data_IF_546538792654
#
_entry.id   IF_546538792654
#
_cell.length_a   1.000
_cell.length_b   1.000
_cell.length_c   1.000
_cell.angle_alpha   90.00
_cell.angle_beta   90.00
_cell.angle_gamma   90.00
#
_symmetry.space_group_name_H-M   'P 1'
#
loop_
_entity.id
_entity.type
_entity.pdbx_description
1 polymer ?
#
# COMPACT_ATOMS: atom_id res chain seq x y z
N UNK A 1 -21.04 -9.42 3.89
CA UNK A 1 -21.58 -10.55 3.40
C UNK A 1 -21.62 -10.96 1.96
N UNK A 2 -21.26 -12.28 1.70
CA UNK A 2 -21.06 -12.78 0.78
C UNK A 2 -22.37 -12.52 -0.49
N UNK A 3 -21.23 -11.71 -1.72
CA UNK A 3 -22.32 -11.41 -2.50
C UNK A 3 -22.65 -12.78 -3.63
N UNK A 4 -24.32 -13.09 -3.77
CA UNK A 4 -25.21 -13.58 -4.48
C UNK A 4 -24.79 -14.16 -5.49
N UNK A 5 -24.72 -13.06 -6.12
CA UNK A 5 -24.45 -12.57 -7.82
C UNK A 5 -23.17 -13.47 -8.02
N UNK A 6 -21.93 -13.40 -7.35
CA UNK A 6 -20.83 -13.60 -7.64
C UNK A 6 -20.90 -15.36 -7.71
N UNK A 7 -21.83 -16.24 -6.95
CA UNK A 7 -21.83 -17.62 -6.97
C UNK A 7 -22.78 -18.18 -8.06
N UNK A 8 -23.74 -17.19 -8.35
CA UNK A 8 -24.63 -17.46 -9.67
C UNK A 8 -23.65 -17.12 -10.97
N UNK A 9 -23.23 -15.98 -11.04
CA UNK A 9 -22.21 -16.41 -11.90
C UNK A 9 -21.05 -17.90 -12.14
N UNK A 10 -20.74 -18.12 -11.06
CA UNK A 10 -19.58 -19.27 -11.04
C UNK A 10 -20.00 -20.38 -10.90
N UNK A 11 -21.49 -20.48 -10.10
CA UNK A 11 -22.54 -21.74 -10.61
C UNK A 11 -22.26 -22.37 -8.98
N UNK A 12 -21.11 -22.22 -8.10
CA UNK A 12 -20.77 -22.35 -6.96
C UNK A 12 -21.67 -22.17 -5.71
N UNK A 13 -21.81 -22.86 -4.64
CA UNK A 13 -22.98 -22.98 -3.85
C UNK A 13 -22.27 -22.17 -2.36
N UNK A 14 -22.84 -20.95 -2.17
CA UNK A 14 -22.42 -19.98 -0.85
C UNK A 14 -21.63 -20.60 0.67
N UNK A 15 -22.40 -22.04 0.62
CA UNK A 15 -21.76 -23.13 1.43
C UNK A 15 -20.71 -23.77 1.35
N UNK A 16 -20.18 -23.38 0.89
CA UNK A 16 -18.44 -23.77 0.62
C UNK A 16 -17.73 -22.68 1.42
N UNK A 17 -18.74 -21.56 1.83
CA UNK A 17 -17.66 -20.25 2.57
C UNK A 17 -18.01 -20.42 3.63
N UNK A 18 -16.90 -20.25 4.55
CA UNK A 18 -17.16 -20.05 6.09
C UNK A 18 -17.78 -18.63 6.16
N UNK A 19 -18.32 -18.15 7.26
CA UNK A 19 -19.23 -17.52 7.61
C UNK A 19 -18.63 -16.44 8.20
N UNK A 20 -18.89 -15.00 7.72
CA UNK A 20 -17.81 -14.01 7.78
C UNK A 20 -18.78 -13.32 9.46
N UNK A 21 -17.64 -13.46 9.93
CA UNK A 21 -17.80 -12.90 11.35
C UNK A 21 -17.22 -11.68 11.84
N UNK A 22 -16.83 -11.10 12.68
CA UNK A 22 -16.89 -9.93 13.30
C UNK A 22 -15.02 -10.02 13.90
N UNK A 23 -14.36 -9.09 14.16
CA UNK A 23 -13.00 -9.55 14.26
C UNK A 23 -13.05 -9.42 16.00
N UNK A 24 -11.99 -9.89 16.96
CA UNK A 24 -12.36 -10.36 18.22
C UNK A 24 -13.20 -11.13 18.73
N UNK A 25 -13.99 -11.97 17.73
CA UNK A 25 -14.73 -13.12 18.26
C UNK A 25 -13.55 -14.60 18.00
N UNK A 26 -13.86 -15.24 19.51
CA UNK A 26 -13.41 -16.39 19.64
C UNK A 26 -13.77 -17.50 18.77
N UNK A 27 -12.91 -17.72 17.51
CA UNK A 27 -12.93 -18.86 16.76
C UNK A 27 -13.10 -20.46 17.02
N UNK A 28 -12.33 -20.37 18.78
CA UNK A 28 -12.07 -22.10 19.54
C UNK A 28 -10.89 -22.18 20.40
N UNK A 29 -10.72 -22.97 20.76
CA UNK A 29 -9.64 -23.28 22.01
C UNK A 29 -8.68 -24.30 21.20
N UNK A 30 -7.53 -23.92 21.28
CA UNK A 30 -6.27 -25.16 21.31
C UNK A 30 -5.55 -24.98 22.16
N UNK A 31 -5.38 -26.08 23.00
CA UNK A 31 -4.69 -26.55 24.05
C UNK A 31 -4.64 -25.66 25.25
N UNK A 32 -5.85 -25.25 25.61
CA UNK A 32 -6.33 -24.51 26.77
C UNK A 32 -6.24 -23.13 26.22
N UNK A 33 -5.56 -22.65 25.07
CA UNK A 33 -5.88 -21.54 24.68
C UNK A 33 -6.19 -21.03 23.73
N UNK A 34 -7.00 -19.68 23.96
CA UNK A 34 -8.15 -19.21 23.26
C UNK A 34 -7.67 -18.76 21.70
N UNK A 35 -8.14 -19.19 20.96
CA UNK A 35 -8.14 -18.63 19.17
C UNK A 35 -8.92 -17.43 19.12
N UNK A 36 -8.45 -16.46 18.72
CA UNK A 36 -9.43 -15.03 18.65
C UNK A 36 -9.38 -14.78 16.69
N UNK A 37 -10.10 -14.21 16.59
CA UNK A 37 -9.84 -13.74 14.96
C UNK A 37 -9.48 -12.52 14.96
N UNK A 38 -8.75 -12.09 14.37
CA UNK A 38 -8.44 -10.86 14.23
C UNK A 38 -8.93 -9.72 13.15
N UNK A 39 -8.46 -8.71 12.67
CA UNK A 39 -8.95 -7.98 11.09
C UNK A 39 -8.46 -8.47 10.11
N UNK A 40 -9.20 -8.89 9.23
CA UNK A 40 -8.93 -9.84 8.06
C UNK A 40 -7.63 -9.61 7.20
N UNK A 41 -7.01 -8.39 7.65
CA UNK A 41 -5.72 -7.94 6.68
C UNK A 41 -4.58 -7.34 8.02
N UNK A 42 -3.71 -8.08 7.20
CA UNK A 42 -2.09 -7.21 8.55
C UNK A 42 -2.37 -5.93 8.54
N UNK A 43 -2.59 -5.34 7.44
CA UNK A 43 -2.59 -3.67 7.58
C UNK A 43 -3.61 -3.32 8.76
N UNK A 44 -4.88 -4.10 8.42
CA UNK A 44 -6.14 -3.55 9.38
C UNK A 44 -5.39 -3.57 10.88
N UNK A 45 -4.86 -4.69 11.33
CA UNK A 45 -4.18 -4.94 12.44
C UNK A 45 -2.93 -3.77 12.88
N UNK A 46 -2.85 -3.23 11.97
CA UNK A 46 -1.28 -2.24 12.18
C UNK A 46 -2.23 -1.08 12.77
N UNK A 47 -3.44 -0.73 11.89
CA UNK A 47 -4.06 0.28 11.78
C UNK A 47 -4.84 0.31 13.18
N UNK A 48 -5.19 -0.76 13.58
CA UNK A 48 -6.16 -0.95 15.02
C UNK A 48 -4.93 -0.68 16.12
N UNK A 49 -3.51 -1.10 15.63
CA UNK A 49 -2.41 -1.07 17.23
C UNK A 49 -2.42 0.68 16.75
N UNK A 50 -2.63 1.36 15.86
CA UNK A 50 -1.88 2.69 15.32
C UNK A 50 -2.03 3.76 17.13
N UNK A 51 -1.12 4.34 17.64
CA UNK A 51 -1.19 5.38 18.75
C UNK A 51 -2.42 6.58 18.21
N UNK A 52 -3.50 6.66 18.71
CA UNK A 52 -4.54 8.09 18.11
C UNK A 52 -4.74 9.00 19.13
N UNK A 53 -4.24 10.47 18.64
CA UNK A 53 -5.25 11.14 19.31
C UNK A 53 -6.62 11.28 19.32
N UNK A 54 -7.72 10.52 20.14
CA UNK A 54 -9.08 10.93 20.25
C UNK A 54 -9.60 12.09 19.74
N UNK A 55 -9.41 12.94 19.83
CA UNK A 55 -9.78 14.28 19.28
C UNK A 55 -10.03 14.87 18.23
N UNK A 56 -9.54 14.07 17.29
CA UNK A 56 -9.23 14.24 15.82
C UNK A 56 -9.37 12.76 15.55
N UNK A 57 -9.54 12.77 14.13
CA UNK A 57 -9.60 11.73 13.30
C UNK A 57 -8.07 11.13 12.38
N UNK A 58 -7.79 10.63 13.38
CA UNK A 58 -6.01 10.20 12.65
C UNK A 58 -6.04 9.75 11.21
N UNK A 59 -5.10 10.50 10.28
CA UNK A 59 -4.86 9.83 9.35
C UNK A 59 -3.04 8.95 9.98
N UNK A 60 -3.53 7.72 9.02
CA UNK A 60 -2.30 7.31 8.92
C UNK A 60 -1.34 6.48 7.47
N UNK A 61 -0.98 6.13 7.44
CA UNK A 61 0.57 5.80 6.46
C UNK A 61 0.99 4.42 6.58
N UNK A 62 0.70 3.54 5.73
CA UNK A 62 1.25 2.02 6.33
C UNK A 62 2.27 1.90 5.26
N UNK A 63 3.85 2.31 5.60
CA UNK A 63 4.82 2.15 4.43
C UNK A 63 4.86 0.49 4.11
N UNK A 64 4.85 -0.19 3.50
CA UNK A 64 5.62 -1.32 3.23
C UNK A 64 5.49 -1.63 1.37
N UNK A 65 5.85 -3.02 1.01
CA UNK A 65 5.62 -2.78 -0.41
C UNK A 65 4.63 -2.00 -1.07
N UNK A 66 3.75 -1.81 -1.04
CA UNK A 66 2.86 -1.16 -1.40
C UNK A 66 2.45 -0.55 0.21
N UNK A 67 1.89 0.94 -0.07
CA UNK A 67 1.80 1.88 0.47
C UNK A 67 0.05 2.47 0.57
N UNK A 68 -0.26 2.21 2.05
CA UNK A 68 -1.71 2.53 2.29
C UNK A 68 -1.89 3.90 2.88
N UNK A 69 -2.37 4.92 2.39
CA UNK A 69 -2.88 6.34 2.82
C UNK A 69 -4.38 5.99 3.35
N UNK A 70 -4.46 6.67 4.56
CA UNK A 70 -6.12 6.50 4.47
C UNK A 70 -6.51 7.06 6.37
N UNK A 71 -7.44 7.22 6.52
CA UNK A 71 -8.04 7.19 7.91
C UNK A 71 -9.89 6.11 8.43
N UNK A 72 -9.53 6.25 9.43
CA UNK A 72 -10.91 5.37 9.83
C UNK A 72 -11.82 6.27 10.17
N UNK A 73 -13.11 5.40 9.73
CA UNK A 73 -14.97 6.23 9.76
C UNK A 73 -15.43 5.17 9.95
N UNK A 74 -16.17 5.39 10.69
CA UNK A 74 -17.91 4.87 11.16
C UNK A 74 -18.66 4.55 9.88
N UNK A 75 -18.70 5.34 8.72
CA UNK A 75 -19.37 4.73 7.43
C UNK A 75 -18.63 4.65 6.23
N UNK A 76 -18.97 3.82 5.37
CA UNK A 76 -18.45 4.00 3.70
C UNK A 76 -18.50 5.06 3.64
N UNK A 77 -17.46 5.48 2.68
CA UNK A 77 -17.59 6.86 2.17
C UNK A 77 -17.69 6.38 -0.19
N UNK A 78 -19.08 6.63 -0.20
CA UNK A 78 -19.57 6.19 -1.67
C UNK A 78 -20.13 7.32 -2.25
N UNK A 79 -18.93 7.77 -3.35
CA UNK A 79 -19.37 9.04 -4.43
C UNK A 79 -18.18 8.72 -5.62
N UNK A 80 -18.53 9.57 -6.60
CA UNK A 80 -17.67 9.66 -7.82
C UNK A 80 -16.39 10.30 -7.68
N UNK A 81 -16.22 10.87 -6.69
CA UNK A 81 -14.66 11.79 -6.28
C UNK A 81 -13.82 10.68 -5.47
N UNK A 82 -14.93 9.56 -4.80
CA UNK A 82 -13.78 8.45 -4.50
C UNK A 82 -13.38 7.20 -5.48
N UNK A 83 -14.31 7.46 -6.11
CA UNK A 83 -14.10 6.54 -7.26
C UNK A 83 -13.02 7.01 -8.49
N UNK A 84 -13.01 8.36 -8.71
CA UNK A 84 -12.25 8.75 -9.38
C UNK A 84 -10.54 8.94 -9.00
N UNK A 85 -10.51 9.43 -7.65
CA UNK A 85 -9.33 9.44 -7.02
C UNK A 85 -8.91 8.47 -6.53
N UNK A 86 -9.73 6.94 -6.49
CA UNK A 86 -8.93 5.49 -6.78
C UNK A 86 -8.99 5.08 -5.37
N UNK A 87 -10.13 6.04 -4.30
CA UNK A 87 -9.94 5.69 -2.95
C UNK A 87 -10.94 4.67 -2.75
N UNK A 88 -10.85 3.67 -1.63
CA UNK A 88 -11.75 2.18 -1.20
C UNK A 88 -11.93 2.30 0.37
N UNK A 89 -13.23 1.24 0.55
CA UNK A 89 -13.52 1.16 1.97
C UNK A 89 -12.83 -0.07 2.42
N UNK A 90 -12.74 -0.20 3.15
CA UNK A 90 -12.26 -1.81 3.41
C UNK A 90 -12.39 -2.04 5.49
N UNK A 91 -12.77 -3.03 5.38
CA UNK A 91 -13.55 -2.95 6.78
C UNK A 91 -12.39 -3.50 7.75
N UNK A 92 -12.24 -2.55 8.71
CA UNK A 92 -11.03 -2.09 9.72
C UNK A 92 -11.62 -3.03 10.87
N UNK A 93 -10.64 -3.05 12.07
CA UNK A 93 -11.17 -3.55 13.50
C UNK A 93 -12.78 -3.25 13.49
N UNK A 94 -12.87 -3.43 14.93
CA UNK A 94 -14.87 -3.06 15.79
C UNK A 94 -15.45 -2.60 14.76
N UNK A 95 -15.32 -2.89 13.65
CA UNK A 95 -16.64 -2.46 12.97
C UNK A 95 -16.37 -1.27 12.11
N UNK A 96 -15.46 -0.56 12.29
CA UNK A 96 -14.57 0.75 11.52
C UNK A 96 -14.56 0.13 9.93
N UNK A 97 -14.54 1.28 9.28
CA UNK A 97 -13.79 1.70 7.96
C UNK A 97 -12.84 2.34 7.78
N UNK A 98 -12.09 1.63 6.81
CA UNK A 98 -10.72 2.34 6.39
C UNK A 98 -10.96 2.98 5.26
N UNK A 99 -11.30 4.02 5.03
CA UNK A 99 -11.15 4.53 4.04
C UNK A 99 -9.67 5.04 3.55
N UNK A 100 -9.58 4.71 2.41
CA UNK A 100 -7.94 4.26 2.09
C UNK A 100 -8.05 4.25 0.44
N UNK A 101 -6.70 5.00 0.34
CA UNK A 101 -5.11 4.77 -1.41
C UNK A 101 -4.79 3.99 -1.07
N UNK A 102 -4.76 3.22 -2.14
CA UNK A 102 -3.05 1.86 -2.25
C UNK A 102 -2.46 2.63 -3.21
N UNK A 103 -1.07 2.74 -2.95
CA UNK A 103 -0.19 3.83 -3.52
C UNK A 103 0.90 2.33 -3.90
N UNK A 104 1.81 2.51 -4.65
CA UNK A 104 2.51 1.89 -5.41
C UNK A 104 3.52 2.47 -4.73
N UNK A 105 4.18 1.52 -3.58
CA UNK A 105 4.80 2.01 -2.53
C UNK A 105 6.49 1.60 -2.50
N UNK A 106 6.86 1.23 -1.50
CA UNK A 106 8.46 0.98 -1.62
C UNK A 106 8.95 -0.66 -2.58
N UNK A 107 7.70 -0.87 -3.46
CA UNK A 107 8.04 -1.59 -4.87
C UNK A 107 9.35 -0.92 -5.64
N UNK A 108 9.09 0.44 -5.78
CA UNK A 108 9.72 1.26 -6.39
C UNK A 108 11.17 0.81 -6.22
N UNK A 109 11.55 1.16 -4.89
CA UNK A 109 12.46 0.68 -4.19
C UNK A 109 13.51 -0.26 -4.83
N UNK A 110 12.25 -1.69 -4.71
CA UNK A 110 12.97 -2.81 -4.55
C UNK A 110 13.16 -3.11 -5.93
N UNK A 111 12.35 -2.77 -6.70
CA UNK A 111 12.89 -2.75 -8.52
C UNK A 111 13.96 -2.17 -8.85
N UNK A 112 14.28 -0.67 -8.64
CA UNK A 112 15.74 0.14 -8.81
C UNK A 112 16.67 -0.62 -8.01
N UNK A 113 16.53 -1.25 -7.32
CA UNK A 113 17.59 -2.11 -6.56
C UNK A 113 18.02 -3.39 -7.04
N UNK A 114 16.90 -3.78 -7.60
CA UNK A 114 17.41 -5.15 -9.00
C UNK A 114 17.79 -4.48 -10.24
N UNK A 115 17.43 -3.76 -10.50
CA UNK A 115 18.35 -2.97 -11.75
C UNK A 115 20.00 -2.33 -11.32
N UNK A 116 19.78 -1.49 -9.96
CA UNK A 116 21.36 -1.58 -9.82
C UNK A 116 22.30 -3.07 -9.58
N UNK A 117 21.80 -4.05 -9.33
CA UNK A 117 22.70 -5.30 -9.03
C UNK A 117 22.33 -6.03 -10.11
N UNK A 118 22.01 -6.03 -11.13
CA UNK A 118 22.51 -6.28 -12.28
C UNK A 118 23.18 -5.43 -13.35
N UNK A 119 22.93 -4.64 -12.81
CA UNK A 119 24.74 -3.42 -13.19
C UNK A 119 25.78 -3.73 -12.63
N UNK A 120 25.89 -4.76 -11.59
CA UNK A 120 27.23 -4.71 -10.26
C UNK A 120 27.07 -3.75 -9.96
N UNK A 121 26.35 -3.01 -8.90
CA UNK A 121 25.96 -2.38 -8.10
C UNK A 121 25.11 -2.95 -6.58
N UNK A 122 25.55 -3.37 -5.62
CA UNK A 122 25.21 -3.98 -4.71
C UNK A 122 24.83 -3.49 -3.52
N UNK A 123 23.91 -2.44 -3.72
CA UNK A 123 23.06 -1.42 -2.52
C UNK A 123 22.61 -1.78 -1.55
N UNK A 124 22.81 -2.02 -0.33
CA UNK A 124 21.58 -2.36 0.55
C UNK A 124 20.66 -1.63 0.87
N UNK A 125 19.67 -1.12 2.20
CA UNK A 125 19.03 -0.41 2.07
C UNK A 125 19.04 0.58 2.48
N UNK A 126 19.97 0.51 3.32
CA UNK A 126 20.67 1.20 4.15
C UNK A 126 21.56 2.40 3.54
N UNK A 127 22.37 2.11 2.21
CA UNK A 127 23.34 2.45 1.56
C UNK A 127 22.09 3.51 0.44
N UNK A 128 21.13 2.64 0.08
CA UNK A 128 20.06 3.39 -0.75
C UNK A 128 19.58 4.40 -0.05
N UNK A 129 19.25 4.78 1.37
CA UNK A 129 18.76 5.78 2.17
C UNK A 129 20.15 6.77 2.41
N UNK A 130 21.15 6.30 2.51
CA UNK A 130 22.32 7.06 2.28
C UNK A 130 22.32 8.39 1.57
N UNK A 131 22.59 7.70 -0.24
CA UNK A 131 22.72 8.05 -1.59
C UNK A 131 21.55 9.00 -1.60
N UNK A 132 20.00 8.80 -0.78
CA UNK A 132 18.73 9.60 -1.05
C UNK A 132 19.25 10.62 -0.32
N UNK A 133 19.79 10.33 1.12
CA UNK A 133 20.12 11.80 2.04
C UNK A 133 21.03 12.99 1.45
N UNK A 134 21.92 12.19 0.72
CA UNK A 134 23.09 12.90 -0.49
C UNK A 134 22.14 14.01 -1.26
N UNK A 135 21.38 13.53 -2.00
CA UNK A 135 20.51 13.83 -2.85
C UNK A 135 19.98 15.08 -2.46
N UNK A 136 19.60 16.12 -3.49
CA UNK A 136 18.95 17.14 -3.17
C UNK A 136 18.23 16.69 -2.82
N UNK A 137 16.56 17.39 -2.23
CA UNK A 137 15.52 17.18 -1.88
C UNK A 137 14.23 17.80 -2.75
N UNK A 138 13.38 17.37 -3.42
CA UNK A 138 12.34 17.72 -4.07
C UNK A 138 12.92 18.48 -5.25
N UNK A 139 13.98 17.83 -6.20
CA UNK A 139 14.42 18.25 -7.40
C UNK A 139 13.78 17.41 -8.63
N UNK A 140 13.16 16.41 -7.96
CA UNK A 140 12.57 15.52 -9.17
C UNK A 140 11.18 14.86 -8.36
N UNK A 141 10.17 14.12 -8.66
CA UNK A 141 8.77 13.87 -8.54
C UNK A 141 8.27 12.84 -9.18
N UNK A 142 7.94 12.03 -9.07
CA UNK A 142 7.14 10.48 -9.51
C UNK A 142 5.97 10.53 -9.16
N UNK A 143 4.71 10.49 -9.98
CA UNK A 143 3.36 9.35 -9.55
C UNK A 143 3.92 7.79 -9.48
N UNK A 144 3.50 7.58 -8.24
CA UNK A 144 4.01 6.12 -8.71
C UNK A 144 2.76 5.33 -8.99
N UNK A 145 1.65 6.21 -9.68
CA UNK A 145 0.74 4.65 -9.67
C UNK A 145 0.64 5.19 -11.33
N UNK A 146 1.36 5.99 -12.25
CA UNK A 146 1.63 6.04 -13.23
C UNK A 146 2.24 4.56 -14.01
N UNK A 147 0.94 4.35 -15.20
CA UNK A 147 1.08 3.15 -15.85
C UNK A 147 2.56 2.45 -16.55
N UNK A 148 3.62 3.53 -16.53
CA UNK A 148 5.17 3.25 -16.72
C UNK A 148 5.52 2.32 -15.37
N UNK A 149 5.14 2.85 -14.32
CA UNK A 149 5.51 1.94 -13.38
C UNK A 149 5.23 0.36 -12.94
N UNK A 150 3.73 -0.01 -13.35
CA UNK A 150 3.04 -1.29 -13.23
C UNK A 150 3.84 -2.59 -13.54
N UNK A 151 4.90 -2.78 -14.36
CA UNK A 151 5.84 -3.96 -14.75
C UNK A 151 7.18 -3.20 -14.03
N UNK A 152 7.25 -4.68 -14.11
CA UNK A 152 8.61 -4.67 -13.24
C UNK A 152 9.86 -4.38 -14.11
N UNK A 153 11.32 -4.01 -14.03
CA UNK A 153 11.94 -4.01 -15.13
C UNK A 153 12.50 -2.63 -15.57
N UNK A 154 13.62 -2.05 -16.00
CA UNK A 154 14.35 -1.19 -16.36
C UNK A 154 13.49 0.05 -15.98
N UNK A 155 13.53 -0.13 -14.57
CA UNK A 155 12.82 0.90 -13.61
C UNK A 155 13.71 2.77 -13.80
N UNK A 156 14.72 2.16 -13.82
CA UNK A 156 16.13 3.48 -13.83
C UNK A 156 15.43 4.38 -14.94
N UNK A 157 15.46 3.76 -16.54
CA UNK A 157 14.50 4.67 -17.69
C UNK A 157 13.57 5.13 -17.46
N UNK A 158 12.65 4.32 -16.87
CA UNK A 158 11.20 4.70 -16.55
C UNK A 158 10.81 5.77 -15.98
N UNK A 159 11.70 6.24 -14.86
CA UNK A 159 11.84 7.02 -13.86
C UNK A 159 12.12 8.45 -14.66
N UNK A 160 13.43 7.99 -15.09
CA UNK A 160 14.22 9.24 -16.08
C UNK A 160 13.22 9.75 -17.45
N UNK A 161 12.74 8.76 -18.37
CA UNK A 161 11.83 8.80 -18.91
C UNK A 161 10.05 9.80 -18.81
N UNK A 162 9.66 9.17 -17.40
CA UNK A 162 8.59 10.42 -16.56
C UNK A 162 8.99 11.87 -15.98
N UNK A 163 10.52 12.08 -15.64
CA UNK A 163 10.87 13.16 -15.11
C UNK A 163 10.94 13.90 -16.36
N UNK A 164 11.55 13.82 -17.36
CA UNK A 164 11.66 14.18 -18.64
C UNK A 164 10.27 14.44 -19.45
N UNK A 165 9.49 13.84 -19.43
CA UNK A 165 8.08 13.67 -19.99
C UNK A 165 7.15 14.87 -19.08
N UNK A 166 7.39 14.90 -17.96
CA UNK A 166 6.76 15.99 -16.64
C UNK A 166 7.57 17.38 -16.80
N UNK A 167 9.01 17.74 -17.77
CA UNK A 167 9.63 18.74 -17.58
C UNK A 167 10.44 18.88 -16.74
N UNK A 168 10.56 17.45 -15.33
CA UNK A 168 11.56 18.03 -14.51
C UNK A 168 13.32 18.02 -14.47
N UNK A 169 13.33 17.24 -15.98
CA UNK A 169 14.90 16.68 -16.37
C UNK A 169 15.06 15.57 -15.99
N UNK A 170 16.18 15.19 -15.59
CA UNK A 170 16.62 13.48 -15.87
C UNK A 170 17.61 13.61 -14.04
N UNK A 171 17.05 12.53 -13.42
CA UNK A 171 18.17 12.52 -12.15
C UNK A 171 19.46 11.22 -12.88
N UNK A 172 20.36 12.32 -12.83
CA UNK A 172 21.67 11.73 -13.00
C UNK A 172 22.37 11.15 -12.06
N UNK A 173 22.05 11.01 -11.27
CA UNK A 173 22.90 10.24 -10.22
C UNK A 173 21.84 9.20 -9.45
N UNK A 174 22.43 7.91 -8.89
CA UNK A 174 21.68 6.65 -8.50
C UNK A 174 20.64 7.40 -7.34
N UNK A 175 21.68 8.19 -6.54
CA UNK A 175 21.15 9.29 -5.06
C UNK A 175 20.17 10.11 -5.64
N UNK A 176 19.84 10.92 -6.58
CA UNK A 176 18.75 11.61 -7.15
C UNK A 176 17.73 10.69 -7.48
N UNK A 177 18.21 9.39 -8.23
CA UNK A 177 17.12 8.76 -8.85
C UNK A 177 15.89 8.40 -7.47
N UNK A 178 16.62 7.45 -6.26
CA UNK A 178 16.51 6.78 -5.49
C UNK A 178 15.43 7.88 -4.53
N UNK A 179 16.04 9.40 -4.50
CA UNK A 179 15.47 10.30 -4.04
C UNK A 179 14.14 10.87 -4.68
N UNK A 180 14.40 10.73 -5.87
CA UNK A 180 12.45 10.84 -6.41
C UNK A 180 11.17 9.57 -5.99
N UNK A 181 11.78 8.88 -5.32
CA UNK A 181 11.19 7.61 -5.19
C UNK A 181 10.48 8.19 -3.63
N UNK A 182 11.37 8.06 -2.33
CA UNK A 182 11.22 8.59 -1.39
C UNK A 182 10.25 9.98 -1.15
#
# INVERSE_FOLDING_TARGET
KWQKEVFNLTGKNESILPPIVKSATQAGEYKGIKVIKVAGHDTQCAVCAMPANTDKTPAFLSCGTWSLIGCENDEPILNEKSMNDELSNELGANGKINYLKNISGLWLIQEIRRNFKSEGKEYSYNDMEQLARGAKPFEFFIDPDDASFAAPGNMPEKICAFCEKTGQGKPESDGAMIRCIY
#
